data_IF_147785281347
#
_entry.id   IF_147785281347
#
_cell.length_a   1.000
_cell.length_b   1.000
_cell.length_c   1.000
_cell.angle_alpha   90.00
_cell.angle_beta   90.00
_cell.angle_gamma   90.00
#
_symmetry.space_group_name_H-M   'P 1'
#
loop_
_entity.id
_entity.type
_entity.pdbx_description
1 polymer ?
#
# COMPACT_ATOMS: atom_id res chain seq x y z
N UNK A 1 -24.00 -11.10 13.48
CA UNK A 1 -22.81 -10.22 14.05
C UNK A 1 -22.20 -8.99 12.91
N UNK A 2 -22.40 -8.05 12.94
CA UNK A 2 -21.48 -7.44 12.34
C UNK A 2 -20.02 -7.38 12.85
N UNK A 3 -19.28 -7.48 12.21
CA UNK A 3 -17.54 -7.79 12.40
C UNK A 3 -16.89 -6.41 12.31
N UNK A 4 -16.53 -6.08 13.59
CA UNK A 4 -15.96 -4.78 13.85
C UNK A 4 -14.65 -4.76 13.34
N UNK A 5 -14.00 -5.58 12.38
CA UNK A 5 -12.82 -5.44 12.00
C UNK A 5 -12.38 -3.82 11.51
N UNK A 6 -11.66 -2.92 12.60
CA UNK A 6 -11.42 -1.86 12.38
C UNK A 6 -10.31 -2.31 10.91
N UNK A 7 -10.65 -1.58 9.70
CA UNK A 7 -9.72 -1.56 8.64
C UNK A 7 -8.40 -0.25 8.84
N UNK A 8 -7.06 -1.07 8.37
CA UNK A 8 -6.41 -0.09 8.68
C UNK A 8 -6.09 0.44 7.32
N UNK A 9 -5.62 1.97 7.93
CA UNK A 9 -5.12 2.78 6.00
C UNK A 9 -3.89 2.39 5.91
N UNK A 10 -3.10 1.44 5.62
CA UNK A 10 -1.65 1.52 5.32
C UNK A 10 -0.79 2.68 5.11
N UNK A 11 -0.32 2.98 5.59
CA UNK A 11 0.37 4.46 5.04
C UNK A 11 2.35 4.25 4.51
N UNK A 12 2.10 3.57 3.10
CA UNK A 12 2.91 2.89 1.99
C UNK A 12 4.46 3.92 2.55
N UNK A 13 5.60 3.20 2.56
CA UNK A 13 7.02 3.58 2.39
C UNK A 13 7.17 4.83 1.28
N UNK A 14 7.03 4.40 0.64
CA UNK A 14 7.13 5.65 -0.82
C UNK A 14 7.09 7.00 -0.14
N UNK A 15 8.07 7.65 -0.64
CA UNK A 15 7.86 9.06 -0.22
C UNK A 15 8.40 9.94 -1.79
N UNK A 16 7.76 10.99 -2.25
CA UNK A 16 7.82 12.25 -3.36
C UNK A 16 8.02 11.80 -4.55
N UNK A 17 9.53 10.70 -4.41
CA UNK A 17 10.14 10.58 -6.00
C UNK A 17 10.55 9.33 -6.34
N UNK A 18 10.09 8.66 -5.22
CA UNK A 18 10.03 7.43 -4.98
C UNK A 18 9.09 6.64 -5.95
N UNK A 19 9.43 5.53 -7.03
CA UNK A 19 8.81 4.74 -7.95
C UNK A 19 8.01 3.58 -7.16
N UNK A 20 9.01 2.80 -6.64
CA UNK A 20 9.28 1.44 -6.05
C UNK A 20 9.31 1.33 -4.89
N UNK A 21 8.63 0.58 -3.80
CA UNK A 21 9.14 -0.22 -2.67
C UNK A 21 8.98 -1.41 -2.86
N UNK A 22 9.78 -2.50 -2.42
CA UNK A 22 10.21 -3.99 -2.39
C UNK A 22 10.17 -4.59 -1.33
N UNK A 23 9.62 -5.67 -0.46
CA UNK A 23 9.77 -5.98 0.72
C UNK A 23 9.16 -7.46 -0.04
N UNK A 24 10.65 -7.82 0.76
CA UNK A 24 10.66 -9.29 0.45
C UNK A 24 10.65 -10.39 1.52
N UNK A 25 10.08 -11.25 2.17
CA UNK A 25 9.64 -11.46 3.87
C UNK A 25 9.40 -13.01 3.68
N UNK A 26 10.03 -13.88 4.56
CA UNK A 26 9.42 -15.05 4.92
C UNK A 26 9.11 -14.97 6.38
N UNK A 27 8.11 -15.29 6.31
CA UNK A 27 7.10 -15.41 7.83
C UNK A 27 6.41 -16.81 8.28
N UNK A 28 5.87 -17.39 9.34
CA UNK A 28 5.22 -18.39 9.66
C UNK A 28 3.95 -18.02 9.46
N UNK A 29 3.34 -16.58 9.77
CA UNK A 29 1.78 -16.72 10.09
C UNK A 29 1.57 -14.83 9.08
N UNK A 30 0.46 -14.87 8.75
CA UNK A 30 -0.67 -13.76 8.33
C UNK A 30 -1.01 -12.95 9.59
N UNK A 31 -0.16 -11.53 10.26
CA UNK A 31 -0.55 -10.89 11.41
C UNK A 31 -1.01 -9.81 11.08
N UNK A 32 -0.86 -9.35 9.56
CA UNK A 32 -1.04 -7.97 9.71
C UNK A 32 -2.83 -7.95 9.11
N UNK A 33 -3.43 -6.90 9.46
CA UNK A 33 -4.95 -6.94 9.30
C UNK A 33 -5.49 -6.13 8.38
N UNK A 34 -6.63 -6.26 7.80
CA UNK A 34 -7.39 -6.32 6.27
C UNK A 34 -7.53 -4.30 6.74
N UNK A 35 -6.81 -3.46 5.49
CA UNK A 35 -6.36 -2.91 5.31
C UNK A 35 -6.52 -1.74 3.92
N UNK A 36 -6.29 -1.13 3.90
CA UNK A 36 -6.41 -0.23 2.00
C UNK A 36 -5.11 0.79 2.50
N UNK A 37 -4.70 0.83 1.47
CA UNK A 37 -3.65 2.17 0.77
C UNK A 37 -3.99 2.94 0.04
N UNK A 38 -2.84 4.00 -0.89
CA UNK A 38 -3.03 4.99 -1.57
C UNK A 38 -2.02 4.60 -2.82
N UNK A 39 -1.30 3.56 -3.14
CA UNK A 39 -0.46 3.42 -3.97
C UNK A 39 -1.07 2.28 -4.50
N UNK A 40 -0.46 1.95 -5.75
CA UNK A 40 -0.48 0.40 -6.15
C UNK A 40 0.34 -0.64 -5.48
N UNK A 41 -0.11 -1.84 -5.78
CA UNK A 41 0.61 -3.09 -4.92
C UNK A 41 0.41 -4.20 -5.67
N UNK A 42 1.17 -5.00 -6.02
CA UNK A 42 1.65 -6.43 -6.34
C UNK A 42 1.80 -7.04 -5.28
N UNK A 43 1.29 -8.19 -4.79
CA UNK A 43 1.42 -9.04 -3.90
C UNK A 43 1.82 -10.61 -4.52
N UNK A 44 2.53 -11.08 -4.17
CA UNK A 44 2.93 -12.41 -4.39
C UNK A 44 3.47 -13.25 -3.39
N UNK A 45 2.61 -14.30 -3.04
CA UNK A 45 2.34 -15.50 -1.73
C UNK A 45 3.25 -16.69 -2.48
N UNK A 46 4.34 -17.34 -2.16
CA UNK A 46 4.89 -18.99 -1.66
C UNK A 46 4.55 -19.26 -0.24
N UNK A 47 4.32 -20.90 -0.74
CA UNK A 47 3.72 -21.66 0.87
C UNK A 47 3.13 -21.31 1.28
N UNK A 48 2.03 -21.07 0.82
CA UNK A 48 0.20 -20.39 1.27
C UNK A 48 -0.26 -20.96 1.21
N UNK A 49 -0.17 -22.65 0.99
CA UNK A 49 -1.70 -23.31 0.90
C UNK A 49 -2.43 -23.23 1.92
N UNK A 50 -3.66 -23.08 1.63
CA UNK A 50 -4.82 -22.78 2.92
C UNK A 50 -4.74 -20.94 3.31
N UNK A 51 -3.96 -20.57 3.05
CA UNK A 51 -4.26 -19.26 3.67
C UNK A 51 -5.63 -18.37 2.90
N UNK A 52 -6.44 -17.59 3.46
CA UNK A 52 -7.73 -17.18 3.22
C UNK A 52 -7.54 -15.59 2.79
N UNK A 53 -7.31 -15.45 1.14
CA UNK A 53 -7.53 -13.91 0.98
C UNK A 53 -8.60 -13.15 0.36
N UNK A 54 -8.51 -12.04 1.20
CA UNK A 54 -9.58 -10.99 1.23
C UNK A 54 -9.22 -9.93 0.38
N UNK A 55 -10.57 -9.77 -0.69
CA UNK A 55 -9.67 -8.09 -1.59
C UNK A 55 -11.36 -8.43 -1.77
N UNK A 56 -11.78 -7.09 -1.56
CA UNK A 56 -13.06 -6.37 -1.17
C UNK A 56 -14.33 -7.54 -0.89
N UNK A 57 -15.38 -7.74 -0.97
CA UNK A 57 -16.15 -8.63 -1.47
C UNK A 57 -15.57 -9.95 -0.92
N UNK A 58 -14.69 -10.24 -1.89
CA UNK A 58 -14.54 -11.42 -2.50
C UNK A 58 -13.58 -12.64 -1.55
N UNK A 59 -13.63 -13.43 -0.92
CA UNK A 59 -13.27 -14.37 0.15
C UNK A 59 -12.43 -15.25 -0.44
N UNK A 60 -11.44 -16.11 -0.87
CA UNK A 60 -11.01 -17.33 -1.15
C UNK A 60 -9.73 -17.89 -0.73
N UNK A 61 -9.75 -19.57 -0.41
CA UNK A 61 -8.94 -20.08 -0.22
C UNK A 61 -7.80 -20.12 -1.00
N UNK A 62 -6.32 -19.76 -0.72
CA UNK A 62 -5.57 -20.21 -1.59
C UNK A 62 -4.57 -20.98 -1.90
N UNK A 63 -3.98 -21.23 -3.07
CA UNK A 63 -3.24 -22.74 -2.91
C UNK A 63 -2.02 -22.64 -2.22
N UNK A 64 -0.67 -23.52 -3.34
CA UNK A 64 0.95 -22.70 -2.98
C UNK A 64 0.97 -21.20 -3.55
N UNK A 65 0.56 -20.70 -4.33
CA UNK A 65 0.97 -19.75 -5.11
C UNK A 65 -0.20 -19.25 -4.87
N UNK A 66 0.56 -17.78 -5.29
CA UNK A 66 -1.02 -16.67 -4.76
C UNK A 66 -0.29 -15.19 -5.38
N UNK A 67 -1.25 -14.59 -6.49
CA UNK A 67 -0.95 -13.29 -6.93
C UNK A 67 -1.37 -12.33 -7.43
N UNK A 68 -1.47 -11.37 -6.55
CA UNK A 68 -2.74 -10.63 -6.97
C UNK A 68 -2.27 -8.66 -7.16
N UNK A 69 -3.04 -8.32 -7.74
CA UNK A 69 -2.55 -6.80 -8.23
C UNK A 69 -3.72 -5.84 -7.81
N UNK A 70 -3.71 -4.67 -7.15
CA UNK A 70 -4.80 -3.65 -6.05
C UNK A 70 -4.39 -2.56 -6.82
N UNK A 71 -5.28 -1.63 -7.52
CA UNK A 71 -4.85 -0.63 -8.08
C UNK A 71 -5.97 0.62 -7.67
N UNK A 72 -6.80 0.40 -6.86
CA UNK A 72 -7.83 1.06 -6.01
C UNK A 72 -7.31 1.52 -4.48
N UNK A 73 -7.29 2.74 -4.36
CA UNK A 73 -6.62 3.48 -2.98
C UNK A 73 -7.81 2.90 -1.64
N UNK A 74 -9.33 2.57 -2.22
CA UNK A 74 -10.25 2.51 -1.48
C UNK A 74 -10.69 0.85 -1.27
N UNK A 75 -9.72 0.11 -1.81
CA UNK A 75 -9.96 -1.33 -1.91
C UNK A 75 -9.24 -2.37 -0.62
N UNK A 76 -10.15 -2.51 0.03
CA UNK A 76 -9.65 -3.14 1.21
C UNK A 76 -9.37 -4.85 1.01
N UNK A 77 -8.29 -4.68 1.86
CA UNK A 77 -7.52 -6.72 1.37
C UNK A 77 -6.70 -7.22 2.52
N UNK A 78 -6.59 -8.15 2.84
CA UNK A 78 -5.64 -8.94 3.83
C UNK A 78 -5.52 -10.68 3.06
N UNK A 79 -4.52 -11.12 3.51
CA UNK A 79 -4.32 -12.10 3.78
C UNK A 79 -4.44 -12.85 5.34
N UNK A 80 -5.17 -14.02 5.37
CA UNK A 80 -5.42 -14.78 6.69
C UNK A 80 -4.65 -16.20 6.75
N UNK A 81 -4.36 -16.58 8.00
CA UNK A 81 -3.56 -17.84 7.72
C UNK A 81 -4.58 -18.46 7.61
N UNK A 82 -6.00 -18.96 8.15
CA UNK A 82 -6.87 -19.52 7.48
C UNK A 82 -6.34 -21.08 8.55
N UNK A 83 -6.43 -22.03 7.15
CA UNK A 83 -6.21 -23.23 7.25
C UNK A 83 -4.24 -24.06 7.17
N UNK A 84 -3.45 -22.61 6.64
CA UNK A 84 -2.15 -22.50 6.25
C UNK A 84 -1.51 -22.98 7.34
N UNK A 85 -0.71 -24.60 7.38
CA UNK A 85 0.28 -24.09 8.60
C UNK A 85 1.56 -24.52 7.88
N UNK A 86 2.21 -24.15 6.80
CA UNK A 86 3.46 -23.82 6.83
C UNK A 86 4.04 -23.24 7.42
N UNK A 87 5.39 -23.17 7.78
CA UNK A 87 6.76 -22.72 8.54
C UNK A 87 7.56 -21.50 7.78
N UNK A 88 6.95 -21.51 6.52
CA UNK A 88 8.25 -20.32 6.13
C UNK A 88 7.43 -20.25 4.52
N UNK A 89 6.43 -19.28 5.05
CA UNK A 89 5.51 -18.71 3.52
C UNK A 89 6.66 -17.69 3.56
N UNK A 90 6.47 -17.55 2.11
CA UNK A 90 7.39 -16.17 1.74
C UNK A 90 6.00 -14.93 0.97
N UNK A 91 6.24 -13.78 1.35
CA UNK A 91 5.70 -12.73 0.64
C UNK A 91 6.37 -11.58 -0.05
N UNK A 92 6.71 -11.15 -1.26
CA UNK A 92 7.26 -10.48 -1.76
C UNK A 92 5.47 -9.53 -1.97
N UNK A 93 5.83 -8.21 -1.32
CA UNK A 93 4.81 -6.84 -1.54
C UNK A 93 5.62 -6.27 -2.67
N UNK A 94 5.01 -5.97 -3.61
CA UNK A 94 5.74 -4.61 -4.70
C UNK A 94 4.48 -3.44 -4.77
N UNK A 95 5.23 -2.36 -3.42
CA UNK A 95 3.91 -1.18 -3.73
C UNK A 95 4.84 -0.24 -4.89
N UNK A 96 4.08 0.70 -5.61
CA UNK A 96 4.41 1.36 -6.42
C UNK A 96 3.48 2.81 -6.72
N UNK A 97 4.17 3.98 -7.26
CA UNK A 97 2.97 4.69 -8.12
C UNK A 97 3.74 5.32 -9.10
N UNK A 98 3.18 4.63 -10.67
CA UNK A 98 3.03 5.36 -11.64
C UNK A 98 1.86 6.44 -12.02
N UNK A 99 2.23 6.97 -12.63
CA UNK A 99 1.30 7.80 -12.85
C UNK A 99 0.89 7.12 -14.23
N UNK A 100 -0.72 7.21 -14.32
CA UNK A 100 -1.24 6.53 -15.59
C UNK A 100 -2.09 7.04 -16.41
N UNK A 101 -1.94 8.27 -16.34
CA UNK A 101 -2.55 9.72 -17.16
C UNK A 101 -1.32 9.49 -18.49
N UNK A 102 -2.81 9.62 -19.60
CA UNK A 102 -2.56 9.93 -20.90
C UNK A 102 -1.57 10.45 -21.47
N UNK A 103 -1.03 11.70 -20.61
CA UNK A 103 -0.04 12.44 -21.18
C UNK A 103 1.50 11.98 -20.85
N UNK A 104 1.01 10.98 -19.63
CA UNK A 104 2.70 10.26 -19.26
C UNK A 104 3.04 9.05 -20.49
N UNK A 105 4.29 8.15 -20.03
CA UNK A 105 4.90 7.40 -20.44
C UNK A 105 3.75 6.00 -20.67
N UNK A 106 2.49 5.87 -19.91
CA UNK A 106 1.77 4.64 -19.91
C UNK A 106 0.85 4.89 -20.95
N UNK A 107 0.54 6.21 -20.91
CA UNK A 107 -0.74 6.85 -22.02
C UNK A 107 -0.35 6.27 -23.54
N UNK A 108 1.06 5.75 -23.67
CA UNK A 108 1.56 5.64 -25.00
C UNK A 108 1.19 4.54 -25.49
N UNK A 109 0.85 4.00 -26.98
CA UNK A 109 0.19 2.82 -26.94
C UNK A 109 1.73 1.27 -26.82
N UNK A 110 2.74 1.30 -26.72
CA UNK A 110 3.69 0.37 -26.00
C UNK A 110 2.89 -0.21 -24.59
N UNK A 111 2.42 0.51 -23.89
CA UNK A 111 2.33 0.66 -22.94
C UNK A 111 0.24 -0.36 -22.12
N UNK A 112 -0.03 -0.12 -23.16
CA UNK A 112 -2.00 0.01 -23.38
C UNK A 112 -2.32 -1.19 -22.83
N UNK A 113 -1.51 -2.29 -23.07
CA UNK A 113 -1.93 -3.72 -22.18
C UNK A 113 -1.75 -3.19 -20.50
N UNK A 114 -0.73 -3.02 -20.13
CA UNK A 114 -0.66 -2.41 -19.22
C UNK A 114 -1.53 -1.63 -18.80
N UNK A 115 -1.96 -0.33 -18.89
CA UNK A 115 -2.92 0.31 -18.61
C UNK A 115 -4.40 -0.38 -18.33
N UNK A 116 -4.67 -1.01 -19.29
CA UNK A 116 -5.62 -1.55 -19.45
C UNK A 116 -5.98 -2.72 -18.35
N UNK A 117 -4.92 -3.09 -17.81
CA UNK A 117 -4.34 -4.41 -16.71
C UNK A 117 -4.63 -3.63 -15.34
N UNK A 118 -4.11 -2.51 -15.46
CA UNK A 118 -4.44 -1.46 -14.51
C UNK A 118 -5.77 -1.54 -14.13
N UNK A 119 -6.43 -0.82 -14.82
CA UNK A 119 -7.77 -0.76 -14.67
C UNK A 119 -9.06 -1.78 -14.58
N UNK A 120 -8.47 -2.52 -14.88
CA UNK A 120 -9.17 -4.38 -14.08
C UNK A 120 -8.77 -4.29 -12.89
N UNK A 121 -7.61 -4.10 -12.55
CA UNK A 121 -7.26 -4.53 -10.89
C UNK A 121 -7.42 -3.31 -9.50
N UNK A 122 -8.35 -1.99 -10.50
CA UNK A 122 -9.37 -1.54 -9.89
C UNK A 122 -10.11 -1.96 -8.74
N UNK A 123 -10.48 -3.89 -9.13
CA UNK A 123 -11.32 -4.73 -8.41
C UNK A 123 -10.25 -5.57 -7.76
N UNK A 124 -9.43 -5.51 -7.50
CA UNK A 124 -8.27 -6.66 -7.50
C UNK A 124 -8.69 -7.51 -8.41
N UNK A 125 -7.38 -7.91 -8.85
CA UNK A 125 -6.74 -9.03 -10.34
C UNK A 125 -6.08 -9.83 -9.77
N UNK A 126 -6.59 -11.24 -9.84
CA UNK A 126 -5.78 -12.44 -9.93
C UNK A 126 -5.26 -12.98 -10.60
N UNK A 127 -4.38 -13.45 -10.87
CA UNK A 127 -3.20 -14.31 -11.92
C UNK A 127 -3.68 -15.99 -11.50
N UNK A 128 -3.82 -16.40 -12.64
CA UNK A 128 -3.12 -18.15 -12.44
C UNK A 128 -2.22 -18.25 -12.62
N UNK A 129 -1.92 -19.97 -11.88
CA UNK A 129 -0.42 -20.36 -11.97
C UNK A 129 0.38 -20.20 -13.47
N UNK A 130 0.10 -20.57 -14.38
CA UNK A 130 0.44 -20.13 -15.54
C UNK A 130 1.30 -18.54 -15.43
N UNK A 131 0.71 -17.76 -15.57
CA UNK A 131 1.06 -16.67 -15.72
C UNK A 131 2.11 -15.94 -14.65
N UNK A 132 1.74 -16.86 -13.26
CA UNK A 132 2.87 -16.82 -12.08
C UNK A 132 4.25 -16.85 -12.28
N UNK A 133 4.18 -18.52 -12.62
CA UNK A 133 5.65 -19.37 -13.42
C UNK A 133 6.21 -18.45 -14.19
N UNK A 134 5.61 -17.77 -15.28
CA UNK A 134 6.00 -16.95 -16.47
C UNK A 134 7.03 -15.94 -15.69
N UNK A 135 6.37 -15.57 -14.93
CA UNK A 135 6.92 -14.32 -13.97
C UNK A 135 8.26 -14.12 -13.02
N UNK A 136 7.64 -15.64 -12.32
CA UNK A 136 8.55 -16.13 -11.07
C UNK A 136 10.10 -15.73 -11.08
N UNK A 137 10.34 -15.89 -11.60
CA UNK A 137 12.43 -15.74 -11.86
C UNK A 137 12.66 -13.84 -11.81
N UNK A 138 11.44 -13.23 -12.10
CA UNK A 138 12.00 -12.16 -12.22
C UNK A 138 11.27 -11.42 -10.52
N UNK A 139 10.14 -12.27 -10.39
CA UNK A 139 9.86 -11.82 -8.60
C UNK A 139 10.97 -12.12 -7.70
N UNK A 140 11.29 -13.48 -7.64
CA UNK A 140 12.40 -14.21 -7.19
C UNK A 140 13.73 -12.87 -6.81
N UNK A 141 13.99 -12.60 -7.79
CA UNK A 141 15.90 -11.74 -8.12
C UNK A 141 15.06 -10.54 -7.96
N UNK A 142 14.00 -10.07 -7.80
CA UNK A 142 13.84 -8.17 -7.82
C UNK A 142 14.33 -7.79 -6.60
N UNK A 143 13.88 -8.37 -5.53
CA UNK A 143 14.29 -7.80 -4.17
C UNK A 143 16.31 -7.55 -4.09
N UNK A 144 16.71 -8.21 -4.67
CA UNK A 144 18.16 -8.64 -4.97
C UNK A 144 19.24 -7.31 -5.80
N UNK A 145 17.90 -6.64 -6.94
CA UNK A 145 18.49 -6.04 -7.71
C UNK A 145 18.96 -4.48 -7.10
N UNK A 146 20.17 -4.40 -6.87
CA UNK A 146 20.90 -3.05 -6.39
C UNK A 146 20.78 -1.72 -7.12
N UNK A 147 20.51 -1.75 -8.46
CA UNK A 147 20.27 -0.79 -8.90
C UNK A 147 18.89 -0.41 -9.14
N UNK A 148 18.48 1.07 -8.62
CA UNK A 148 17.46 1.15 -8.93
C UNK A 148 15.92 1.39 -10.26
N UNK A 149 17.01 1.97 -11.70
CA UNK A 149 16.85 1.71 -13.07
C UNK A 149 16.61 0.23 -13.34
N UNK A 150 17.21 -0.61 -12.96
CA UNK A 150 17.09 -2.07 -13.52
C UNK A 150 15.92 -3.26 -12.04
N UNK A 151 15.44 -2.43 -11.38
CA UNK A 151 14.84 -2.96 -10.59
C UNK A 151 13.45 -2.39 -11.13
N UNK A 152 13.45 -1.05 -11.51
CA UNK A 152 12.19 -0.65 -12.07
C UNK A 152 11.82 -1.24 -13.48
N UNK A 153 12.78 -1.06 -14.32
CA UNK A 153 13.06 -1.94 -15.45
C UNK A 153 12.41 -3.42 -15.47
N UNK A 154 13.00 -4.54 -14.51
CA UNK A 154 12.52 -5.59 -14.80
C UNK A 154 10.95 -5.47 -14.07
N UNK A 155 10.07 -4.92 -12.97
CA UNK A 155 8.92 -4.81 -12.68
C UNK A 155 8.07 -4.23 -13.89
N UNK A 156 8.31 -3.12 -14.55
CA UNK A 156 8.14 -2.64 -15.86
C UNK A 156 7.81 -4.39 -17.01
N UNK A 157 8.81 -4.98 -16.94
CA UNK A 157 8.61 -6.50 -17.89
C UNK A 157 7.68 -7.39 -16.95
N UNK A 158 7.71 -7.38 -15.77
CA UNK A 158 6.47 -8.21 -15.09
C UNK A 158 5.30 -7.66 -14.65
N UNK A 159 5.15 -6.54 -15.22
CA UNK A 159 3.63 -5.55 -15.07
C UNK A 159 3.47 -6.17 -17.20
N UNK A 160 3.98 -5.81 -17.48
CA UNK A 160 4.32 -6.61 -19.63
C UNK A 160 3.42 -7.69 -19.68
N UNK A 161 4.21 -8.85 -19.15
CA UNK A 161 3.63 -9.90 -19.06
C UNK A 161 2.47 -10.41 -18.25
N UNK A 162 2.65 -10.13 -17.29
CA UNK A 162 0.96 -9.69 -16.90
C UNK A 162 0.06 -9.56 -16.90
N UNK A 163 0.65 -8.30 -18.07
CA UNK A 163 -0.37 -7.72 -19.07
C UNK A 163 -1.40 -8.15 -20.08
N UNK A 164 -0.67 -10.04 -20.66
CA UNK A 164 -0.70 -10.66 -21.55
C UNK A 164 -1.58 -11.74 -21.03
N UNK A 165 -1.99 -11.75 -19.75
CA UNK A 165 -2.34 -12.88 -19.43
C UNK A 165 -3.82 -12.55 -19.86
N UNK A 166 -4.61 -13.38 -20.53
CA UNK A 166 -6.09 -14.01 -21.19
C UNK A 166 -7.02 -13.88 -19.65
N UNK A 167 -6.44 -14.87 -18.47
CA UNK A 167 -6.99 -15.95 -17.90
C UNK A 167 -7.12 -15.17 -16.22
N UNK A 168 -6.47 -13.46 -16.07
CA UNK A 168 -6.53 -12.99 -15.23
C UNK A 168 -8.16 -13.03 -14.74
N UNK A 169 -8.54 -12.82 -13.19
CA UNK A 169 -9.70 -13.15 -13.03
C UNK A 169 -9.89 -11.68 -11.86
N UNK A 170 -10.52 -11.03 -12.39
CA UNK A 170 -11.20 -9.50 -11.07
C UNK A 170 -12.09 -10.18 -10.07
N UNK A 171 -11.69 -9.86 -8.86
CA UNK A 171 -11.93 -10.69 -7.78
C UNK A 171 -13.35 -9.61 -6.45
N UNK A 172 -13.22 -8.24 -6.39
CA UNK A 172 -14.13 -7.58 -6.04
C UNK A 172 -15.32 -7.57 -7.06
N UNK A 173 -16.63 -7.28 -6.49
CA UNK A 173 -18.42 -7.06 -7.59
C UNK A 173 -17.99 -5.55 -8.20
N UNK A 174 -18.64 -5.15 -8.99
CA UNK A 174 -18.83 -3.57 -9.19
C UNK A 174 -19.64 -2.81 -8.45
N UNK A 175 -20.52 -3.75 -7.72
CA UNK A 175 -20.78 -3.08 -6.60
C UNK A 175 -20.42 -2.37 -5.66
N UNK A 176 -19.47 -3.40 -4.76
CA UNK A 176 -18.54 -3.12 -3.89
C UNK A 176 -17.53 -1.83 -4.15
N UNK A 177 -16.87 -2.23 -5.66
CA UNK A 177 -15.81 -1.48 -5.87
C UNK A 177 -16.77 0.70 -6.68
N UNK A 178 -17.00 0.96 -5.67
CA UNK A 178 -17.65 2.63 -5.29
C UNK A 178 -16.87 3.15 -6.61
N UNK A 179 -17.39 3.50 -7.84
CA UNK A 179 -16.92 4.59 -8.97
C UNK A 179 -17.35 5.97 -7.85
N UNK A 180 -16.59 6.41 -7.47
CA UNK A 180 -16.47 7.67 -6.51
C UNK A 180 -16.42 9.15 -7.55
N UNK A 181 -17.36 9.45 -7.54
CA UNK A 181 -17.74 11.00 -8.48
C UNK A 181 -16.75 12.00 -8.53
N UNK A 182 -15.73 11.66 -9.88
CA UNK A 182 -14.42 12.28 -10.53
C UNK A 182 -14.23 13.90 -9.81
N UNK A 183 -15.46 14.57 -9.20
CA UNK A 183 -15.06 15.60 -8.42
C UNK A 183 -14.55 15.82 -7.45
N UNK A 184 -14.80 14.86 -6.52
CA UNK A 184 -15.06 14.81 -5.09
C UNK A 184 -13.34 14.18 -4.57
N UNK A 185 -13.19 12.93 -5.80
CA UNK A 185 -11.86 12.34 -6.20
C UNK A 185 -10.99 13.46 -6.36
N UNK A 186 -10.70 14.44 -6.89
CA UNK A 186 -9.93 15.38 -7.27
C UNK A 186 -9.56 16.49 -6.12
N UNK A 187 -10.93 16.62 -5.62
CA UNK A 187 -10.77 17.58 -4.07
C UNK A 187 -9.51 16.95 -3.11
N UNK A 188 -9.82 15.74 -2.72
CA UNK A 188 -9.49 15.10 -1.61
C UNK A 188 -8.55 14.48 -2.44
N UNK A 189 -7.85 14.18 -2.77
CA UNK A 189 -6.50 13.86 -3.70
C UNK A 189 -5.67 14.63 -3.45
N UNK A 190 -6.19 16.60 -3.99
CA UNK A 190 -5.23 17.80 -3.40
C UNK A 190 -5.33 18.02 -2.34
N UNK A 191 -5.91 17.74 -1.47
CA UNK A 191 -5.34 18.12 0.35
C UNK A 191 -4.35 16.88 0.86
N UNK A 192 -4.76 15.33 -0.04
CA UNK A 192 -3.92 14.30 0.69
C UNK A 192 -2.26 14.62 0.05
N UNK A 193 -2.41 15.28 -0.95
CA UNK A 193 -1.44 15.73 -2.01
C UNK A 193 -0.22 16.94 -0.70
N UNK A 194 -1.04 17.38 -0.46
CA UNK A 194 -0.73 18.73 0.49
C UNK A 194 -0.34 18.39 2.04
N UNK A 195 -0.92 17.66 2.93
CA UNK A 195 -0.84 16.90 3.73
C UNK A 195 1.07 16.31 3.58
N UNK A 196 0.66 15.37 2.54
CA UNK A 196 2.25 14.31 2.10
C UNK A 196 3.23 15.35 2.30
N UNK A 197 2.85 16.40 1.39
CA UNK A 197 4.18 17.30 0.95
C UNK A 197 4.19 18.29 2.28
N UNK A 198 4.19 18.48 3.33
CA UNK A 198 4.09 19.35 4.24
C UNK A 198 3.37 18.92 5.73
N UNK A 199 3.92 17.18 5.70
CA UNK A 199 3.50 16.30 7.10
C UNK A 199 4.39 16.55 8.48
N UNK A 200 5.50 17.37 7.96
CA UNK A 200 6.32 17.70 9.32
C UNK A 200 6.36 18.81 9.62
N UNK A 201 5.17 19.66 9.53
CA UNK A 201 4.67 21.16 9.63
C UNK A 201 3.30 21.14 10.45
N UNK A 202 3.31 22.20 11.03
CA UNK A 202 2.02 22.10 11.79
C UNK A 202 0.61 22.28 10.65
N UNK A 203 0.22 21.32 10.36
CA UNK A 203 -1.30 21.37 9.74
C UNK A 203 -2.42 21.85 10.10
N UNK A 204 -3.13 23.26 9.56
CA UNK A 204 -4.45 23.91 10.37
C UNK A 204 -5.83 23.50 9.61
N UNK A 205 -6.69 22.64 10.26
CA UNK A 205 -8.07 22.23 9.64
C UNK A 205 -8.27 23.36 8.44
N UNK A 206 -9.08 25.14 9.31
CA UNK A 206 -8.96 25.62 8.14
C UNK A 206 -8.51 25.62 6.98
N UNK A 207 -6.78 25.66 6.95
CA UNK A 207 -6.26 26.06 5.81
C UNK A 207 -6.80 24.77 4.83
N UNK A 208 -6.74 23.73 5.16
CA UNK A 208 -6.65 22.09 4.51
C UNK A 208 -8.39 22.51 3.99
N UNK A 209 -8.73 22.84 4.54
CA UNK A 209 -10.98 23.12 4.29
C UNK A 209 -10.85 24.27 3.20
N UNK A 210 -9.96 25.24 3.09
CA UNK A 210 -9.75 26.38 2.32
C UNK A 210 -9.21 25.50 1.19
N UNK A 211 -8.17 24.79 0.67
CA UNK A 211 -7.91 23.71 -0.19
C UNK A 211 -8.68 22.94 -1.09
N UNK A 212 -9.57 22.60 -0.20
CA UNK A 212 -11.05 21.37 -0.74
C UNK A 212 -12.31 22.71 -1.48
N UNK A 213 -12.28 23.99 -0.67
CA UNK A 213 -13.35 25.15 -1.03
C UNK A 213 -14.06 24.52 -0.57
N UNK A 214 -13.97 24.22 0.86
CA UNK A 214 -15.10 23.97 2.03
C UNK A 214 -14.82 25.12 3.28
N UNK A 215 -15.89 24.52 4.56
CA UNK A 215 -16.33 25.73 5.58
C UNK A 215 -15.01 24.21 6.01
N UNK A 216 -14.52 24.48 7.71
CA UNK A 216 -14.19 23.55 8.63
C UNK A 216 -14.69 22.49 9.03
N UNK A 217 -15.97 22.71 8.84
CA UNK A 217 -17.16 21.72 9.45
C UNK A 217 -17.77 20.84 8.56
N UNK A 218 -17.82 21.27 7.02
CA UNK A 218 -17.75 20.22 5.94
C UNK A 218 -16.89 19.31 5.21
N UNK A 219 -15.83 20.39 5.51
CA UNK A 219 -14.31 19.26 5.39
C UNK A 219 -13.96 18.54 6.16
N UNK A 220 -14.53 18.70 7.31
CA UNK A 220 -14.40 17.43 8.19
C UNK A 220 -15.32 16.66 7.97
N UNK A 221 -16.19 16.48 7.56
CA UNK A 221 -17.54 15.77 7.24
C UNK A 221 -17.03 14.66 5.70
N UNK A 222 -16.14 15.51 4.76
CA UNK A 222 -15.98 15.50 3.66
C UNK A 222 -14.99 14.47 3.79
N UNK A 223 -14.10 14.66 4.49
CA UNK A 223 -12.67 13.88 4.63
C UNK A 223 -13.05 12.68 5.23
N UNK A 224 -13.98 12.53 6.23
CA UNK A 224 -14.32 11.89 7.00
C UNK A 224 -15.12 10.47 5.90
N UNK A 225 -15.84 11.01 5.29
CA UNK A 225 -16.34 10.16 4.44
C UNK A 225 -15.58 9.70 3.23
N UNK A 226 -14.75 10.25 2.92
CA UNK A 226 -14.41 9.97 1.32
C UNK A 226 -12.42 8.82 2.06
N UNK A 227 -12.24 9.16 3.21
CA UNK A 227 -11.75 8.78 4.03
C UNK A 227 -11.40 7.51 5.19
N UNK A 228 -12.35 7.64 5.49
CA UNK A 228 -13.30 6.70 6.78
C UNK A 228 -12.40 7.32 7.98
N UNK A 229 -11.33 8.03 7.75
CA UNK A 229 -11.32 9.01 9.10
C UNK A 229 -10.80 10.67 9.16
N UNK A 230 -10.92 10.47 10.82
CA UNK A 230 -10.87 11.80 10.49
C UNK A 230 -9.53 12.71 10.54
N UNK A 231 -9.06 13.99 9.87
CA UNK A 231 -7.94 14.58 9.62
C UNK A 231 -7.08 14.31 10.85
N UNK A 232 -7.22 14.36 11.80
CA UNK A 232 -6.23 14.47 12.93
C UNK A 232 -5.43 13.11 12.77
N UNK A 233 -6.57 11.78 12.78
CA UNK A 233 -5.64 10.59 12.14
C UNK A 233 -5.08 10.53 11.32
N UNK A 234 -5.32 11.02 10.18
CA UNK A 234 -4.94 10.81 9.08
C UNK A 234 -3.33 11.37 8.60
N UNK A 235 -2.97 12.36 9.28
CA UNK A 235 -2.15 13.02 9.92
C UNK A 235 -0.65 12.15 10.77
N UNK A 236 -1.76 11.92 11.58
CA UNK A 236 -1.16 10.93 12.50
C UNK A 236 -0.48 9.65 12.07
N UNK A 237 -1.37 8.74 11.14
CA UNK A 237 -1.28 7.67 10.53
C UNK A 237 0.68 8.05 9.44
N UNK A 238 -0.06 9.24 9.39
CA UNK A 238 0.55 9.48 7.84
C UNK A 238 2.29 9.64 8.35
N UNK A 239 2.29 10.44 8.97
CA UNK A 239 3.82 10.57 10.63
C UNK A 239 4.54 9.55 10.69
N UNK A 240 3.41 8.51 11.56
CA UNK A 240 4.10 7.12 11.59
C UNK A 240 4.49 6.29 10.84
N UNK A 241 4.01 6.75 9.57
CA UNK A 241 4.39 5.67 8.66
C UNK A 241 5.91 6.04 8.06
N UNK A 242 6.22 7.45 7.86
CA UNK A 242 7.99 7.86 7.70
C UNK A 242 8.51 7.97 9.02
N UNK A 243 7.65 7.50 10.12
CA UNK A 243 8.61 7.47 11.05
C UNK A 243 8.78 5.72 11.48
N UNK A 244 8.16 5.11 10.95
CA UNK A 244 8.41 3.74 10.40
C UNK A 244 9.57 3.26 9.43
N UNK A 245 9.29 3.62 8.67
CA UNK A 245 10.49 4.13 7.58
C UNK A 245 11.91 4.36 7.51
N UNK A 246 12.06 5.50 8.36
CA UNK A 246 12.83 6.48 8.84
C UNK A 246 13.92 5.37 10.01
N UNK A 247 13.43 4.52 10.92
CA UNK A 247 13.17 4.10 11.59
C UNK A 247 14.59 2.36 11.10
N UNK A 248 13.80 2.04 10.04
CA UNK A 248 14.56 0.83 9.22
C UNK A 248 15.45 1.49 8.22
N UNK A 249 15.49 2.24 7.38
CA UNK A 249 16.12 3.03 6.48
C UNK A 249 17.43 3.76 7.04
N UNK A 250 17.51 4.39 8.49
CA UNK A 250 18.65 5.31 8.71
C UNK A 250 19.39 4.98 10.04
N UNK A 251 20.81 5.41 10.32
CA UNK A 251 20.77 5.45 11.84
C UNK A 251 20.26 6.37 12.80
N UNK A 252 19.63 7.20 12.49
CA UNK A 252 19.32 8.50 13.16
C UNK A 252 17.93 7.77 14.36
N UNK A 253 18.72 8.64 15.37
CA UNK A 253 18.64 8.37 16.66
C UNK A 253 16.39 8.32 16.66
N UNK A 254 15.72 7.67 17.65
CA UNK A 254 14.53 7.80 17.63
C UNK A 254 13.82 9.01 18.07
N UNK A 255 14.20 9.74 18.86
CA UNK A 255 14.42 11.35 18.95
C UNK A 255 14.49 12.15 17.47
N UNK A 256 15.56 12.22 17.01
CA UNK A 256 15.38 12.61 15.48
C UNK A 256 14.33 12.41 14.55
N UNK A 257 14.06 10.86 14.66
CA UNK A 257 13.08 10.51 13.66
C UNK A 257 11.68 10.87 14.00
N UNK A 258 11.32 10.93 15.63
CA UNK A 258 9.97 11.22 16.00
C UNK A 258 9.90 13.46 15.47
N UNK A 259 11.42 13.69 15.39
CA UNK A 259 10.71 15.44 15.65
C UNK A 259 10.23 15.39 13.93
N UNK A 260 11.74 15.09 13.15
CA UNK A 260 11.28 15.16 11.28
C UNK A 260 10.45 14.32 11.35
N UNK A 261 9.46 13.57 11.81
CA UNK A 261 7.67 13.46 11.47
C UNK A 261 6.98 14.48 12.14
N UNK A 262 7.63 15.27 12.69
CA UNK A 262 6.23 16.31 13.10
C UNK A 262 5.87 16.13 14.20
N UNK A 263 6.60 15.28 15.32
CA UNK A 263 6.04 14.84 16.49
C UNK A 263 6.78 16.09 17.37
N UNK A 264 6.16 17.20 18.09
CA UNK A 264 6.60 18.15 18.87
C UNK A 264 7.30 17.24 20.56
N UNK A 265 6.62 15.95 20.46
CA UNK A 265 6.94 15.61 22.24
C UNK A 265 7.17 13.73 21.82
N UNK A 266 8.47 13.21 21.80
CA UNK A 266 8.99 11.61 22.04
C UNK A 266 8.14 10.83 22.74
N UNK A 267 7.63 11.55 23.95
CA UNK A 267 7.28 10.50 24.94
C UNK A 267 5.50 10.19 24.17
N UNK A 268 5.05 11.48 23.50
CA UNK A 268 3.86 11.19 22.80
C UNK A 268 3.62 10.33 21.46
N UNK A 269 5.20 10.95 20.52
CA UNK A 269 5.64 9.54 19.85
C UNK A 269 5.47 8.56 19.54
N UNK A 270 6.39 7.83 20.97
CA UNK A 270 6.29 6.35 21.32
C UNK A 270 5.07 5.97 21.50
N UNK A 271 4.27 6.41 22.70
CA UNK A 271 2.86 6.05 23.27
C UNK A 271 2.36 6.11 21.95
N UNK A 272 1.89 6.66 20.89
CA UNK A 272 1.23 6.28 19.52
C UNK A 272 1.28 5.50 18.61
N UNK A 273 2.36 5.28 18.90
CA UNK A 273 3.84 4.49 17.90
C UNK A 273 3.68 2.81 18.56
N UNK A 274 3.63 2.51 19.78
CA UNK A 274 3.55 1.57 20.29
C UNK A 274 1.73 1.41 20.12
N UNK A 275 1.07 2.31 20.15
CA UNK A 275 -0.58 2.19 20.31
C UNK A 275 -0.87 1.49 19.03
N UNK A 276 -0.37 2.02 17.74
CA UNK A 276 -0.50 1.85 16.47
C UNK A 276 0.31 0.47 15.78
N UNK A 277 1.61 0.43 16.41
CA UNK A 277 2.00 -0.53 15.56
C UNK A 277 2.36 -1.70 16.53
N UNK A 278 1.93 -1.80 17.32
CA UNK A 278 1.80 -2.81 18.45
C UNK A 278 3.19 -3.02 19.31
N UNK A 279 4.52 -2.35 18.66
CA UNK A 279 5.67 -2.59 19.36
C UNK A 279 6.45 -0.63 19.51
N UNK A 280 7.38 -0.66 20.07
CA UNK A 280 8.32 0.52 20.16
C UNK A 280 8.93 0.77 19.18
N UNK A 281 9.38 2.29 18.99
CA UNK A 281 10.01 2.18 17.77
C UNK A 281 11.60 1.65 17.60
N UNK A 282 12.11 0.94 19.28
CA UNK A 282 12.79 0.85 19.06
C UNK A 282 13.17 -0.91 18.53
N UNK A 283 12.15 -1.62 19.15
CA UNK A 283 11.78 -2.88 18.92
C UNK A 283 11.30 -2.94 17.60
N UNK A 284 10.58 -2.21 16.59
CA UNK A 284 10.16 -2.21 15.61
C UNK A 284 11.70 -2.23 14.47
N UNK A 285 12.64 -1.42 14.97
CA UNK A 285 14.09 -0.99 14.38
C UNK A 285 14.61 -3.00 14.41
N UNK A 286 14.81 -2.78 15.74
CA UNK A 286 15.36 -4.76 15.78
C UNK A 286 14.82 -5.36 14.88
N UNK A 287 13.22 -5.83 14.89
CA UNK A 287 12.32 -6.62 14.20
C UNK A 287 12.74 -6.30 12.37
N UNK A 288 13.47 -5.26 11.96
CA UNK A 288 13.43 -5.35 10.10
C UNK A 288 14.43 -5.23 9.98
N UNK A 289 15.55 -6.07 10.89
CA UNK A 289 16.88 -6.64 9.56
C UNK A 289 16.81 -7.45 8.27
N UNK A 290 15.59 -7.07 7.61
CA UNK A 290 15.33 -7.46 6.04
C UNK A 290 15.60 -6.80 5.21
N UNK A 291 16.02 -7.80 3.94
CA UNK A 291 16.75 -7.13 2.42
C UNK A 291 15.15 -6.48 2.18
N UNK A 292 16.08 -5.08 2.30
CA UNK A 292 14.35 -3.95 1.16
C UNK A 292 15.56 -3.27 0.15
N UNK A 293 14.66 -3.05 -0.91
CA UNK A 293 14.84 -1.92 -1.80
C UNK A 293 13.57 -1.12 -1.89
N UNK A 294 14.07 0.17 -2.02
CA UNK A 294 13.63 1.29 -2.48
C UNK A 294 14.51 1.99 -3.20
N UNK A 295 13.73 2.27 -4.40
CA UNK A 295 13.91 2.72 -5.81
C UNK A 295 12.96 4.14 -6.31
#
# INVERSE_FOLDING_TARGET
MVDDRRIIHEITPLMGKDVLYIADRHKKEFTYPIHNHSVYELNFVENAKGVRRIVGDSQEVIGDYDLCLITSPDLEHVWEQNECHSDDIREITVQFDFSMSDETLFGRNPYASITRMMQAAKKGLSFPLQAIMKVYGMLDTLSSVKDGFYAVQQFLTILYELSRCENARTLASSSYAKVTVEDDSRRILKVKNFISKNYMDELRLPELASLAGMSSSAFSRFFKLHTGRNISEYIIDLRLGYAARMLVDTAKSISEIGFDCGFNNLSNFNRIFKKKKGCSPSEFRESYHKTRIIV
#
